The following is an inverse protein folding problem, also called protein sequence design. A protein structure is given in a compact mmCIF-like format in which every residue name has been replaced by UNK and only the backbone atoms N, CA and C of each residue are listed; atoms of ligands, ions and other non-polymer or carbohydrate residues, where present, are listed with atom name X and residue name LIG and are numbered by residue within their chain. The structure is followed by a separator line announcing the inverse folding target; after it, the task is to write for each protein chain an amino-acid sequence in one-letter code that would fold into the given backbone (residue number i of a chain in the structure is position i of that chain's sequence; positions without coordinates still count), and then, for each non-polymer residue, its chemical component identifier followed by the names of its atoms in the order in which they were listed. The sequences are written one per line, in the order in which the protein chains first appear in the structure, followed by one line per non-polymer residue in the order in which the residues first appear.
data_IF_569034645884
#
_entry.id   IF_569034645884
#
_cell.length_a   1.000
_cell.length_b   1.000
_cell.length_c   1.000
_cell.angle_alpha   90.00
_cell.angle_beta   90.00
_cell.angle_gamma   90.00
#
_symmetry.space_group_name_H-M   'P 1'
#
loop_
_entity.id
_entity.type
_entity.pdbx_description
1 polymer ?
#
# COMPACT_ATOMS: atom_id res chain seq x y z
N UNK A 1 -13.53 15.32 -38.75
CA UNK A 1 -13.60 13.74 -38.09
C UNK A 1 -12.24 14.20 -37.49
N UNK A 2 -12.36 13.91 -36.23
CA UNK A 2 -11.34 14.43 -35.67
C UNK A 2 -10.50 12.64 -35.65
N UNK A 3 -9.99 12.24 -36.36
CA UNK A 3 -9.29 10.86 -36.10
C UNK A 3 -8.11 10.64 -34.91
N UNK A 4 -8.29 9.87 -34.02
CA UNK A 4 -7.14 9.07 -33.11
C UNK A 4 -5.93 8.67 -33.54
N UNK A 5 -4.75 8.89 -33.14
CA UNK A 5 -3.80 8.54 -33.84
C UNK A 5 -3.95 6.64 -33.78
N UNK A 6 -3.58 6.09 -35.27
CA UNK A 6 -3.63 4.38 -34.27
C UNK A 6 -2.13 3.77 -33.93
N UNK A 7 -2.47 2.90 -32.83
CA UNK A 7 -1.23 2.42 -32.41
C UNK A 7 -0.74 1.17 -33.60
N UNK A 8 0.45 1.09 -33.67
CA UNK A 8 0.83 -0.25 -34.48
C UNK A 8 1.95 -0.68 -33.91
N UNK A 9 2.61 -2.02 -33.96
CA UNK A 9 3.09 -2.80 -33.23
C UNK A 9 4.44 -2.39 -34.23
N UNK A 10 5.34 -1.99 -34.27
CA UNK A 10 6.74 -1.63 -34.63
C UNK A 10 7.69 -2.41 -34.01
N UNK A 11 8.59 -3.67 -34.53
CA UNK A 11 9.48 -4.22 -33.82
C UNK A 11 9.22 -4.33 -32.23
N UNK A 12 8.16 -4.89 -31.61
CA UNK A 12 7.60 -5.61 -30.91
C UNK A 12 7.42 -4.68 -29.65
N UNK A 13 7.16 -3.22 -30.36
CA UNK A 13 7.21 -1.91 -29.46
C UNK A 13 5.89 -1.48 -29.92
N UNK A 14 4.40 -0.99 -29.44
CA UNK A 14 3.67 -0.19 -29.37
C UNK A 14 4.00 1.41 -29.85
N UNK A 15 3.74 1.62 -31.15
CA UNK A 15 4.26 3.02 -31.48
C UNK A 15 2.99 4.15 -32.14
N UNK A 16 3.29 5.05 -32.80
CA UNK A 16 2.36 5.87 -33.50
C UNK A 16 2.75 6.38 -34.35
N UNK A 17 1.69 7.01 -35.33
CA UNK A 17 2.49 8.02 -36.77
C UNK A 17 2.56 9.25 -36.04
N UNK A 18 4.05 9.74 -36.18
CA UNK A 18 4.33 11.56 -35.72
C UNK A 18 3.23 12.37 -36.36
N UNK A 19 2.95 12.01 -37.64
CA UNK A 19 2.27 12.92 -38.58
C UNK A 19 0.16 12.83 -37.88
N UNK A 20 0.27 11.43 -38.09
CA UNK A 20 -1.84 11.19 -37.20
C UNK A 20 -1.41 11.99 -35.98
N UNK A 21 -0.20 11.89 -34.99
CA UNK A 21 -0.22 12.88 -33.51
C UNK A 21 -0.43 13.96 -34.32
N UNK A 22 0.06 15.05 -35.11
CA UNK A 22 0.37 16.35 -34.92
C UNK A 22 -0.91 16.73 -35.60
N UNK A 23 -1.65 16.10 -36.25
CA UNK A 23 -2.70 16.20 -37.22
C UNK A 23 -3.99 16.11 -35.96
N UNK A 24 -4.28 14.80 -35.25
CA UNK A 24 -4.73 14.58 -33.76
C UNK A 24 -4.62 16.09 -32.82
N UNK A 25 -3.15 16.69 -32.84
CA UNK A 25 -3.39 17.53 -31.86
C UNK A 25 -3.94 19.11 -32.29
N UNK A 26 -4.53 18.85 -33.69
CA UNK A 26 -4.87 20.24 -34.48
C UNK A 26 -3.08 21.22 -34.39
N UNK A 27 -2.17 20.69 -34.69
CA UNK A 27 -1.31 21.97 -34.21
C UNK A 27 -1.09 22.45 -35.82
N UNK A 28 -0.91 24.01 -35.80
CA UNK A 28 -0.91 24.76 -37.04
C UNK A 28 0.63 24.94 -37.88
N UNK A 29 1.57 25.13 -36.88
CA UNK A 29 2.84 24.80 -37.17
C UNK A 29 3.32 23.53 -38.09
N UNK A 30 3.76 23.85 -39.90
CA UNK A 30 4.18 22.66 -40.44
C UNK A 30 4.61 21.74 -39.69
N UNK A 31 4.55 20.39 -39.77
CA UNK A 31 5.02 19.33 -39.54
C UNK A 31 6.70 19.02 -39.26
N UNK A 32 7.31 19.49 -40.51
CA UNK A 32 8.91 19.35 -40.40
C UNK A 32 9.28 20.03 -39.21
N UNK A 33 8.88 21.62 -39.15
CA UNK A 33 9.84 22.20 -38.20
C UNK A 33 8.62 22.23 -36.82
N UNK A 34 7.71 21.83 -37.15
CA UNK A 34 7.58 20.92 -35.73
C UNK A 34 7.86 20.08 -34.76
N UNK A 35 8.24 18.36 -35.78
CA UNK A 35 8.68 17.60 -35.16
C UNK A 35 10.39 18.17 -34.61
N UNK A 36 11.55 18.60 -35.56
CA UNK A 36 12.07 19.54 -35.35
C UNK A 36 12.79 19.74 -33.95
N UNK A 37 11.12 20.74 -33.80
CA UNK A 37 11.07 21.41 -32.22
C UNK A 37 10.85 20.30 -31.56
N UNK A 38 9.55 19.56 -31.67
CA UNK A 38 9.38 18.43 -30.72
C UNK A 38 10.70 17.33 -30.06
N UNK A 39 11.55 16.80 -31.29
CA UNK A 39 12.56 16.27 -31.01
C UNK A 39 14.01 16.97 -30.17
N UNK A 40 13.88 18.32 -30.28
CA UNK A 40 14.70 18.80 -29.50
C UNK A 40 14.36 19.05 -27.86
N UNK A 41 13.37 18.20 -27.17
CA UNK A 41 13.15 18.05 -26.15
C UNK A 41 13.70 17.15 -25.20
N UNK A 42 14.71 16.51 -25.81
CA UNK A 42 15.81 15.32 -25.07
C UNK A 42 15.23 13.72 -25.45
N UNK A 43 14.23 13.72 -26.49
CA UNK A 43 14.10 12.40 -27.08
C UNK A 43 15.10 11.64 -27.81
N UNK A 44 15.35 10.53 -27.91
CA UNK A 44 16.64 9.72 -28.49
C UNK A 44 15.80 9.18 -29.56
N UNK A 45 16.93 8.68 -30.57
CA UNK A 45 16.26 8.55 -31.77
C UNK A 45 16.84 6.70 -31.54
N UNK A 46 15.88 5.83 -32.31
CA UNK A 46 15.90 4.68 -32.38
C UNK A 46 15.10 4.44 -30.67
N UNK A 47 15.13 4.75 -29.97
CA UNK A 47 14.55 4.75 -28.68
C UNK A 47 12.87 5.17 -28.57
N UNK A 48 13.25 6.49 -28.95
CA UNK A 48 11.77 7.45 -28.68
C UNK A 48 11.06 7.26 -29.59
N UNK A 49 11.69 7.55 -30.90
CA UNK A 49 11.25 7.68 -32.02
C UNK A 49 12.31 7.26 -33.43
N UNK A 50 11.90 6.72 -34.51
CA UNK A 50 12.03 6.33 -35.24
C UNK A 50 12.07 6.81 -37.03
N UNK A 51 12.78 6.51 -37.67
CA UNK A 51 12.15 7.16 -38.90
C UNK A 51 11.30 6.34 -39.96
N UNK A 52 10.47 6.70 -40.44
CA UNK A 52 9.47 5.83 -40.97
C UNK A 52 9.69 6.42 -42.63
N UNK A 53 10.25 6.48 -43.21
CA UNK A 53 9.94 6.53 -44.94
C UNK A 53 8.72 5.78 -45.49
N UNK A 54 8.06 6.98 -46.19
CA UNK A 54 6.55 6.11 -46.81
C UNK A 54 7.27 6.86 -48.60
N UNK A 55 7.40 5.58 -49.09
CA UNK A 55 7.44 5.69 -50.36
C UNK A 55 8.79 6.25 -51.16
N UNK A 56 8.92 5.65 -52.48
CA UNK A 56 10.09 6.62 -53.34
C UNK A 56 9.61 7.13 -54.67
N UNK A 57 8.53 7.13 -54.85
CA UNK A 57 8.10 7.61 -56.25
C UNK A 57 7.99 8.95 -56.42
N UNK A 58 8.56 8.99 -57.09
CA UNK A 58 9.17 10.62 -57.79
C UNK A 58 8.04 11.87 -57.15
N UNK A 59 8.91 12.42 -56.27
CA UNK A 59 8.72 14.28 -56.37
C UNK A 59 9.04 14.77 -55.11
N UNK A 60 8.05 14.09 -54.08
CA UNK A 60 8.49 14.60 -52.74
C UNK A 60 8.64 13.15 -51.59
N UNK A 61 9.59 12.61 -51.23
CA UNK A 61 9.99 11.88 -49.89
C UNK A 61 9.20 12.00 -48.95
N UNK A 62 8.28 11.90 -48.47
CA UNK A 62 7.36 12.42 -47.30
C UNK A 62 7.97 11.63 -46.27
N UNK A 63 8.71 12.21 -45.18
CA UNK A 63 9.41 11.55 -44.09
C UNK A 63 8.04 11.87 -42.87
N UNK A 64 7.83 10.81 -42.22
CA UNK A 64 7.27 10.26 -41.24
C UNK A 64 7.95 10.11 -40.04
N UNK A 65 7.69 9.88 -39.04
CA UNK A 65 8.35 9.28 -37.51
C UNK A 65 7.58 8.40 -36.95
N UNK A 66 7.82 7.14 -36.55
CA UNK A 66 7.09 6.50 -35.62
C UNK A 66 7.67 6.69 -34.04
N UNK A 67 6.59 7.19 -33.12
CA UNK A 67 6.63 7.54 -31.78
C UNK A 67 6.60 6.28 -30.52
N UNK A 68 7.29 6.44 -29.71
CA UNK A 68 6.31 4.94 -29.04
C UNK A 68 5.31 5.79 -28.26
N UNK A 69 4.40 5.05 -27.30
CA UNK A 69 3.19 5.23 -26.89
C UNK A 69 3.71 6.41 -25.95
N UNK A 70 5.15 6.16 -25.05
CA UNK A 70 5.22 7.57 -23.92
C UNK A 70 5.55 8.80 -24.44
N UNK A 71 6.37 8.91 -25.44
CA UNK A 71 7.03 9.66 -26.30
C UNK A 71 5.58 10.46 -26.83
N UNK A 72 4.60 9.88 -27.13
CA UNK A 72 3.80 10.39 -27.72
C UNK A 72 2.44 11.07 -27.16
N UNK A 73 2.64 10.75 -25.64
CA UNK A 73 2.07 11.32 -24.41
C UNK A 73 2.58 12.25 -24.24
N UNK A 74 3.94 12.51 -23.87
CA UNK A 74 4.56 13.26 -23.32
C UNK A 74 4.65 14.43 -24.62
N UNK A 75 4.78 14.46 -25.78
CA UNK A 75 4.85 15.74 -26.74
C UNK A 75 3.30 15.92 -26.90
N UNK A 76 2.07 14.80 -26.71
CA UNK A 76 0.95 15.64 -26.79
C UNK A 76 0.76 16.50 -25.17
N UNK A 77 1.44 16.48 -23.75
CA UNK A 77 0.99 17.01 -23.50
C UNK A 77 1.90 18.71 -22.73
N UNK A 78 2.91 18.46 -23.87
CA UNK A 78 4.00 19.64 -24.46
C UNK A 78 2.86 21.04 -25.33
N UNK A 79 1.77 20.24 -26.37
CA UNK A 79 1.35 21.09 -26.86
C UNK A 79 0.43 21.68 -26.20
N UNK A 80 0.46 23.24 -26.66
CA UNK A 80 -0.66 24.37 -26.07
C UNK A 80 -2.08 24.51 -27.12
N UNK A 81 -2.51 23.06 -27.15
CA UNK A 81 -4.12 22.91 -27.97
C UNK A 81 -4.92 22.39 -27.22
N UNK A 82 -6.34 22.61 -27.27
CA UNK A 82 -7.05 21.90 -26.89
C UNK A 82 -7.16 20.52 -26.64
N UNK A 83 -6.67 19.44 -27.37
CA UNK A 83 -6.22 17.94 -26.96
C UNK A 83 -4.95 17.91 -26.14
N UNK A 84 -4.06 18.69 -26.35
CA UNK A 84 -2.69 18.94 -25.12
C UNK A 84 -3.31 18.78 -23.84
N UNK A 85 -4.56 19.89 -23.63
CA UNK A 85 -4.83 20.29 -22.51
C UNK A 85 -5.52 18.96 -21.93
N UNK A 86 -6.53 18.30 -22.74
CA UNK A 86 -7.49 17.61 -22.79
C UNK A 86 -6.54 16.15 -21.94
N UNK A 87 -5.19 15.71 -22.72
CA UNK A 87 -4.68 14.66 -22.11
C UNK A 87 -3.77 14.81 -20.93
N UNK A 88 -3.74 15.81 -20.81
CA UNK A 88 -2.91 16.35 -19.55
C UNK A 88 -3.95 16.21 -18.39
N UNK A 89 -5.09 16.92 -18.75
CA UNK A 89 -6.04 16.77 -17.67
C UNK A 89 -6.33 15.37 -16.97
N UNK A 90 -6.42 14.24 -18.26
CA UNK A 90 -6.71 13.11 -17.96
C UNK A 90 -5.77 12.40 -17.32
N UNK A 91 -4.53 12.82 -17.83
CA UNK A 91 -3.37 11.80 -16.93
C UNK A 91 -3.53 12.79 -14.94
N UNK A 92 -4.08 13.99 -14.82
CA UNK A 92 -3.31 14.55 -13.77
C UNK A 92 -4.91 13.50 -13.04
N UNK A 93 -5.41 13.87 -13.90
CA UNK A 93 -6.98 13.07 -12.56
C UNK A 93 -7.22 12.05 -12.08
N UNK A 94 -6.12 10.87 -13.34
CA UNK A 94 -5.37 9.25 -13.30
C UNK A 94 -4.89 9.59 -11.83
N UNK A 95 -3.50 10.64 -12.07
CA UNK A 95 -2.60 10.33 -11.06
C UNK A 95 -3.30 10.94 -9.47
N UNK A 96 -4.22 11.28 -9.84
CA UNK A 96 -4.88 12.09 -8.23
C UNK A 96 -5.65 10.52 -7.96
N UNK A 97 -6.34 10.70 -8.48
CA UNK A 97 -7.23 8.83 -7.97
C UNK A 97 -6.55 7.90 -8.04
N UNK A 98 -5.40 7.87 -8.01
CA UNK A 98 -4.16 6.37 -8.19
C UNK A 98 -3.68 7.20 -6.44
N UNK A 99 -3.36 8.28 -6.58
CA UNK A 99 -2.58 8.56 -4.50
C UNK A 99 -3.67 8.81 -3.92
N UNK A 100 -5.23 8.67 -4.47
CA UNK A 100 -6.14 8.58 -3.19
C UNK A 100 -6.20 7.49 -2.87
N UNK A 101 -6.17 6.19 -3.72
CA UNK A 101 -6.43 5.02 -3.61
C UNK A 101 -5.43 4.57 -3.08
N UNK A 102 -4.11 4.49 -3.52
CA UNK A 102 -3.06 4.44 -2.91
C UNK A 102 -2.43 4.75 -1.02
N UNK A 103 -3.27 5.96 -1.23
CA UNK A 103 -3.08 5.91 0.73
C UNK A 103 -4.60 5.41 1.26
N UNK A 104 -5.27 5.08 0.98
CA UNK A 104 -6.67 4.50 1.39
C UNK A 104 -5.86 3.32 1.78
N UNK A 105 -5.74 2.79 0.75
CA UNK A 105 -4.90 1.16 1.08
C UNK A 105 -3.96 1.00 2.16
N UNK A 106 -3.01 1.90 2.18
CA UNK A 106 -1.75 2.53 3.42
C UNK A 106 -2.34 2.60 4.58
N UNK A 107 -3.85 3.25 4.41
CA UNK A 107 -4.28 3.65 6.05
C UNK A 107 -4.63 2.30 6.41
N UNK A 108 -5.34 1.75 5.63
CA UNK A 108 -6.47 0.29 5.86
C UNK A 108 -5.43 -0.64 6.42
N UNK A 109 -4.30 -0.98 5.70
CA UNK A 109 -3.25 -1.68 6.00
C UNK A 109 -2.29 -1.24 7.54
N UNK A 110 -2.07 -0.13 7.81
CA UNK A 110 -1.34 0.69 8.88
C UNK A 110 -2.76 -0.32 10.25
N UNK A 111 -3.85 0.78 10.02
CA UNK A 111 -4.97 0.47 11.03
C UNK A 111 -4.64 -1.20 11.26
N UNK A 112 -4.81 -2.29 10.34
CA UNK A 112 -4.97 -3.48 10.59
C UNK A 112 -3.94 -4.12 11.28
N UNK A 113 -1.99 -3.53 10.80
CA UNK A 113 -1.43 -4.06 11.83
C UNK A 113 -1.39 -3.73 13.09
N UNK A 114 -1.70 -2.12 13.27
CA UNK A 114 -2.05 -1.31 14.67
C UNK A 114 -2.71 -2.32 15.92
N UNK A 115 -3.93 -2.40 15.08
CA UNK A 115 -5.32 -3.41 15.71
C UNK A 115 -4.77 -4.92 15.91
N UNK A 116 -3.80 -5.65 14.75
CA UNK A 116 -3.27 -6.99 15.27
C UNK A 116 -2.10 -6.83 16.53
N UNK A 117 -1.23 -5.49 16.46
CA UNK A 117 -0.34 -5.19 17.57
C UNK A 117 -1.01 -5.19 18.98
N UNK A 118 -1.90 -4.81 19.00
CA UNK A 118 -2.51 -4.46 20.24
C UNK A 118 -3.54 -5.83 20.51
N UNK A 119 -4.03 -6.65 19.84
CA UNK A 119 -4.56 -8.23 19.98
C UNK A 119 -3.38 -8.84 20.88
N UNK A 120 -2.19 -8.70 19.97
CA UNK A 120 -1.36 -9.28 20.64
C UNK A 120 -0.71 -9.02 22.25
N UNK A 121 -0.83 -7.72 22.55
CA UNK A 121 -0.44 -7.32 23.75
C UNK A 121 -1.60 -7.19 24.50
N UNK A 122 -2.97 -7.75 24.36
CA UNK A 122 -3.84 -7.71 25.15
C UNK A 122 -3.53 -9.52 25.59
N UNK A 123 -2.93 -10.36 24.52
CA UNK A 123 -3.39 -11.56 25.20
C UNK A 123 -1.87 -11.89 25.55
N UNK A 124 -1.02 -11.35 25.43
CA UNK A 124 0.34 -11.04 26.78
C UNK A 124 -0.09 -11.01 28.38
N UNK A 125 -1.15 -9.84 27.97
CA UNK A 125 -1.84 -9.33 29.58
C UNK A 125 -2.39 -10.34 30.33
N UNK A 126 -3.35 -11.04 29.49
CA UNK A 126 -4.23 -12.67 29.88
C UNK A 126 -4.00 -13.69 30.64
N UNK A 127 -2.45 -13.49 29.71
CA UNK A 127 -1.29 -14.71 29.79
C UNK A 127 -0.53 -14.60 31.14
N UNK A 128 -0.39 -13.61 31.96
CA UNK A 128 0.58 -12.77 32.82
C UNK A 128 -0.33 -12.63 34.14
N UNK A 129 -1.84 -12.51 33.79
CA UNK A 129 -2.60 -12.47 34.80
C UNK A 129 -3.52 -13.53 35.06
N UNK A 130 -3.21 -15.27 34.31
CA UNK A 130 -3.58 -16.51 34.83
C UNK A 130 -2.57 -16.83 35.48
N UNK A 131 -1.12 -16.38 35.13
CA UNK A 131 0.13 -16.85 36.15
C UNK A 131 -0.39 -16.34 37.25
N UNK A 132 -0.60 -15.54 37.47
CA UNK A 132 -1.04 -14.54 38.93
C UNK A 132 -2.00 -15.07 39.75
N UNK A 133 -3.39 -15.38 38.67
CA UNK A 133 -4.56 -15.79 39.51
C UNK A 133 -3.94 -17.46 39.86
N UNK A 134 -3.24 -17.67 39.13
CA UNK A 134 -2.71 -19.33 39.38
C UNK A 134 -1.98 -19.51 40.75
N UNK A 135 -1.16 -18.36 40.89
CA UNK A 135 -0.15 -18.03 42.41
C UNK A 135 -1.12 -17.87 43.08
N UNK A 136 -2.01 -17.01 43.36
CA UNK A 136 -2.38 -16.81 44.37
C UNK A 136 -3.86 -17.71 44.88
N UNK A 137 -3.94 -18.96 43.96
CA UNK A 137 -4.80 -19.86 44.21
C UNK A 137 -3.54 -20.94 44.86
N UNK A 138 -2.51 -20.96 44.45
CA UNK A 138 -1.85 -21.69 45.35
C UNK A 138 -1.42 -20.97 46.29
N UNK A 139 -1.27 -19.86 46.93
CA UNK A 139 -0.96 -19.08 48.32
C UNK A 139 -2.39 -19.61 49.22
N UNK A 140 -3.75 -19.17 48.59
CA UNK A 140 -4.78 -19.62 49.06
C UNK A 140 -4.83 -21.03 49.98
N UNK A 141 -4.45 -21.96 48.73
CA UNK A 141 -4.85 -23.47 49.03
C UNK A 141 -3.49 -23.45 50.56
N UNK A 142 -2.31 -22.81 50.60
CA UNK A 142 -1.49 -23.23 51.67
C UNK A 142 -1.51 -22.59 53.33
N UNK A 143 -2.94 -21.22 52.88
CA UNK A 143 -3.14 -20.51 53.81
C UNK A 143 -4.55 -21.32 54.49
N UNK A 144 -5.06 -21.85 53.64
CA UNK A 144 -6.20 -23.02 54.43
C UNK A 144 -5.67 -24.16 55.07
N UNK A 145 -4.45 -25.02 54.23
CA UNK A 145 -4.02 -25.76 55.32
C UNK A 145 -3.73 -25.15 56.54
N UNK A 146 -2.70 -24.13 56.61
CA UNK A 146 -2.16 -23.84 57.81
C UNK A 146 -3.31 -23.27 58.89
N UNK A 147 -4.59 -23.04 58.33
CA UNK A 147 -5.39 -22.60 59.14
C UNK A 147 -6.40 -23.83 60.18
N UNK A 148 -6.22 -24.98 59.28
CA UNK A 148 -6.52 -26.22 59.49
C UNK A 148 -6.11 -26.84 60.69
N UNK A 149 -4.58 -27.00 60.32
CA UNK A 149 -3.52 -27.26 61.40
C UNK A 149 -3.75 -26.24 62.74
N UNK A 150 -3.63 -25.05 62.69
CA UNK A 150 -4.24 -24.42 64.00
C UNK A 150 -5.36 -24.55 64.59
N UNK A 151 -6.21 -24.40 64.03
CA UNK A 151 -7.64 -24.90 64.54
C UNK A 151 -7.62 -26.15 65.33
N UNK A 152 -6.69 -27.60 64.56
CA UNK A 152 -6.82 -28.87 65.35
C UNK A 152 -5.64 -28.43 66.44
N UNK A 153 -4.80 -28.11 66.49
CA UNK A 153 -4.28 -27.74 67.40
C UNK A 153 -4.84 -27.14 68.93
N UNK A 154 -5.10 -25.85 68.65
CA UNK A 154 -5.86 -25.44 69.44
C UNK A 154 -6.82 -26.91 69.95
N UNK A 155 -8.01 -27.08 69.47
CA UNK A 155 -8.97 -27.98 69.71
C UNK A 155 -7.80 -29.24 71.11
N UNK A 156 -6.95 -29.74 70.14
CA UNK A 156 -6.04 -30.43 71.11
C UNK A 156 -5.24 -29.98 72.56
N UNK A 157 -5.46 -28.46 72.62
CA UNK A 157 -4.90 -27.84 73.49
C UNK A 157 -6.13 -27.97 74.73
N UNK A 158 -7.13 -27.21 74.29
CA UNK A 158 -8.30 -27.23 75.08
C UNK A 158 -9.27 -28.45 75.66
N UNK A 159 -8.61 -29.79 74.80
CA UNK A 159 -8.95 -31.12 75.82
C UNK A 159 -7.93 -31.67 76.53
N UNK A 160 -6.81 -31.18 76.45
CA UNK A 160 -5.61 -31.41 77.18
C UNK A 160 -6.52 -30.48 78.93
N UNK A 161 -6.90 -29.31 78.79
CA UNK A 161 -6.51 -28.59 80.06
C UNK A 161 -7.95 -29.36 80.47
N UNK A 162 -9.20 -29.46 79.96
CA UNK A 162 -10.16 -29.90 80.58
C UNK A 162 -9.86 -31.46 81.59
N UNK A 163 -9.33 -32.57 80.51
CA UNK A 163 -8.94 -33.40 81.20
C UNK A 163 -7.86 -33.47 82.68
N UNK A 164 -7.02 -32.39 82.71
CA UNK A 164 -5.97 -31.65 83.91
C UNK A 164 -6.86 -30.96 84.98
N UNK A 165 -7.58 -30.24 84.46
CA UNK A 165 -8.80 -29.64 85.88
C UNK A 165 -9.79 -30.70 85.96
N UNK A 166 -9.74 -31.36 85.49
CA UNK A 166 -10.59 -33.08 85.84
C UNK A 166 -9.91 -33.90 86.97
N UNK A 167 -8.82 -33.73 86.71
CA UNK A 167 -7.75 -34.75 87.73
C UNK A 167 -7.30 -34.07 89.31
N UNK A 168 -7.36 -32.32 89.11
CA UNK A 168 -6.81 -31.53 89.95
C UNK A 168 -8.42 -31.46 91.08
N UNK A 169 -9.40 -31.31 90.29
CA UNK A 169 -10.77 -30.87 90.94
C UNK A 169 -11.43 -32.45 91.60
N UNK A 170 -10.61 -33.24 91.45
CA UNK A 170 -11.38 -34.78 91.73
C UNK A 170 -10.08 -35.48 93.05
N UNK A 171 -9.62 -35.13 94.10
CA UNK A 171 -8.96 -34.98 95.09
C UNK A 171 -9.63 -34.48 96.28
#
# INVERSE_FOLDING_TARGET
MDTLPQIQLHQGVNTVSARELHTALGVQTDFSDWCKRMFEYGFTKEQDYSLLKIGERKAHNKIDYLLTIDTAKEIAMLQRTTVGKQVRNHFIEAEKGYKQLAWSITNAQQNALTNQKEGYTLLQELERLKQENADVFKRMAAIKKRLKALQNDTFNQLGLFENNTSQVLGQ
#
